data_IF_985536873557
#
_entry.id   IF_985536873557
#
_cell.length_a   1.000
_cell.length_b   1.000
_cell.length_c   1.000
_cell.angle_alpha   90.00
_cell.angle_beta   90.00
_cell.angle_gamma   90.00
#
_symmetry.space_group_name_H-M   'P 1'
#
loop_
_entity.id
_entity.type
_entity.pdbx_description
1 polymer ?
#
# COMPACT_ATOMS: atom_id res chain seq x y z
N UNK A 1 16.36 37.60 20.73
CA UNK A 1 15.69 36.49 22.04
C UNK A 1 14.68 36.86 22.47
N UNK A 2 14.45 38.51 22.34
CA UNK A 2 13.01 39.23 23.00
C UNK A 2 11.85 39.24 22.00
N UNK A 3 12.26 38.89 21.16
CA UNK A 3 10.75 38.77 19.77
C UNK A 3 9.91 37.53 20.43
N UNK A 4 10.82 36.43 20.34
CA UNK A 4 9.97 35.13 21.17
C UNK A 4 9.30 34.86 22.05
N UNK A 5 9.89 35.75 23.29
CA UNK A 5 9.14 35.63 24.32
C UNK A 5 8.07 37.30 24.33
N UNK A 6 7.79 38.20 23.64
CA UNK A 6 6.86 38.96 23.06
C UNK A 6 5.80 38.23 22.28
N UNK A 7 5.80 36.90 21.47
CA UNK A 7 4.93 36.23 20.59
C UNK A 7 4.79 35.93 21.07
N UNK A 8 5.08 34.76 21.87
CA UNK A 8 4.48 33.95 23.72
C UNK A 8 3.50 34.44 24.33
N UNK A 9 3.43 36.11 24.56
CA UNK A 9 2.85 36.55 25.36
C UNK A 9 1.80 37.31 24.72
N UNK A 10 1.92 37.19 23.50
CA UNK A 10 0.69 38.18 22.49
C UNK A 10 0.41 36.93 22.10
N UNK A 11 0.12 35.83 21.95
CA UNK A 11 -0.72 34.52 21.79
C UNK A 11 -1.72 34.17 23.29
N UNK A 12 -0.73 34.67 24.39
CA UNK A 12 -1.33 34.15 25.69
C UNK A 12 -2.24 35.50 25.77
N UNK A 13 -2.36 36.65 25.49
CA UNK A 13 -3.16 37.86 25.33
C UNK A 13 -4.76 37.56 24.63
N UNK A 14 -4.62 36.65 23.49
CA UNK A 14 -5.63 36.19 22.41
C UNK A 14 -6.08 34.65 22.38
N UNK A 15 -6.23 33.74 22.92
CA UNK A 15 -6.44 32.42 23.53
C UNK A 15 -7.43 31.84 22.15
N UNK A 16 -8.72 32.65 22.04
CA UNK A 16 -9.77 31.86 21.30
C UNK A 16 -9.10 32.22 20.17
N UNK A 17 -8.39 33.23 19.43
CA UNK A 17 -7.14 33.21 17.91
C UNK A 17 -6.06 32.31 18.14
N UNK A 18 -5.68 32.34 18.65
CA UNK A 18 -4.78 30.86 18.90
C UNK A 18 -4.86 29.85 18.68
N UNK A 19 -6.00 29.85 19.41
CA UNK A 19 -6.47 28.28 19.17
C UNK A 19 -6.72 27.52 17.70
N UNK A 20 -7.68 29.03 17.41
CA UNK A 20 -8.39 28.28 16.36
C UNK A 20 -6.98 28.64 14.92
N UNK A 21 -6.22 29.27 14.95
CA UNK A 21 -4.94 29.54 14.41
C UNK A 21 -4.49 28.22 14.52
N UNK A 22 -3.92 27.34 15.61
CA UNK A 22 -3.17 26.20 16.04
C UNK A 22 -3.80 25.12 15.47
N UNK A 23 -5.12 25.04 15.48
CA UNK A 23 -6.21 24.13 14.98
C UNK A 23 -6.41 23.60 13.64
N UNK A 24 -6.19 25.05 13.12
CA UNK A 24 -6.18 24.90 11.43
C UNK A 24 -4.51 24.66 10.76
N UNK A 25 -3.76 24.86 11.38
CA UNK A 25 -2.52 24.48 11.51
C UNK A 25 -2.14 22.89 11.13
N UNK A 26 -2.92 22.44 12.57
CA UNK A 26 -2.43 20.76 13.56
C UNK A 26 -3.53 20.07 12.00
N UNK A 27 -4.19 20.75 11.74
CA UNK A 27 -5.63 19.62 10.43
C UNK A 27 -4.39 19.97 9.54
N UNK A 28 -3.75 20.98 8.64
CA UNK A 28 -3.53 21.32 7.42
C UNK A 28 -2.22 20.22 7.14
N UNK A 29 -1.31 20.11 8.48
CA UNK A 29 -0.14 19.47 8.73
C UNK A 29 -0.64 18.38 8.85
N UNK A 30 -1.69 17.99 9.52
CA UNK A 30 -1.73 16.06 9.86
C UNK A 30 -2.53 15.40 8.83
N UNK A 31 -3.42 16.19 8.08
CA UNK A 31 -3.94 15.78 6.86
C UNK A 31 -2.97 15.40 6.12
N UNK A 32 -2.22 16.17 5.42
CA UNK A 32 -0.36 15.89 4.64
C UNK A 32 0.57 15.06 5.08
N UNK A 33 0.40 14.57 6.30
CA UNK A 33 1.32 13.73 7.00
C UNK A 33 0.40 12.18 7.13
N UNK A 34 -0.53 12.31 7.13
CA UNK A 34 -1.64 11.02 7.63
C UNK A 34 -1.33 10.24 5.84
N UNK A 35 -1.67 11.05 5.22
CA UNK A 35 -1.68 10.84 3.59
C UNK A 35 -0.42 10.02 3.66
N UNK A 36 0.62 11.04 3.36
CA UNK A 36 1.92 10.25 2.80
C UNK A 36 2.26 8.76 3.99
N UNK A 37 2.04 9.07 5.12
CA UNK A 37 2.14 7.85 5.77
C UNK A 37 1.59 6.71 5.27
N UNK A 38 0.18 6.55 5.05
CA UNK A 38 -0.55 5.86 4.29
C UNK A 38 0.14 5.41 3.26
N UNK A 39 0.69 6.23 2.02
CA UNK A 39 0.65 5.91 0.63
C UNK A 39 2.27 5.09 1.12
N UNK A 40 3.36 5.74 2.35
CA UNK A 40 4.01 4.69 2.61
C UNK A 40 4.09 3.52 3.03
N UNK A 41 2.94 3.46 4.17
CA UNK A 41 2.73 2.07 4.24
C UNK A 41 1.89 1.15 3.40
N UNK A 42 1.22 1.86 2.11
CA UNK A 42 0.97 0.43 1.64
C UNK A 42 1.95 0.85 0.03
N UNK A 43 2.32 1.55 -0.41
CA UNK A 43 3.31 1.73 -1.56
C UNK A 43 4.53 1.62 -1.67
N UNK A 44 4.98 1.99 -0.97
CA UNK A 44 6.70 1.98 -0.23
C UNK A 44 7.06 0.92 0.45
N UNK A 45 6.47 0.86 1.40
CA UNK A 45 6.61 -0.47 2.25
C UNK A 45 7.32 -1.25 1.79
N UNK A 46 8.32 -1.86 1.52
CA UNK A 46 9.31 -3.10 0.73
C UNK A 46 8.72 -4.01 1.26
N UNK A 47 7.78 -4.92 0.15
CA UNK A 47 7.34 -6.09 0.30
C UNK A 47 8.10 -6.75 1.39
N UNK A 48 7.67 -7.74 2.54
CA UNK A 48 8.88 -8.28 3.38
C UNK A 48 9.11 -9.79 2.55
N UNK A 49 9.93 -9.63 1.30
CA UNK A 49 10.67 -10.50 0.65
C UNK A 49 11.99 -10.08 0.41
N UNK A 50 13.07 -11.03 0.38
CA UNK A 50 14.07 -10.66 0.51
C UNK A 50 14.67 -10.11 -1.05
N UNK A 51 15.43 -9.05 -1.36
CA UNK A 51 15.46 -8.10 -2.46
C UNK A 51 14.42 -7.48 -3.16
N UNK A 52 13.61 -6.84 -2.76
CA UNK A 52 11.85 -6.71 -3.85
C UNK A 52 12.26 -5.77 -4.38
N UNK A 53 13.24 -5.17 -4.64
CA UNK A 53 13.16 -4.46 -5.54
C UNK A 53 13.70 -5.41 -7.50
N UNK A 54 14.07 -7.07 -7.16
CA UNK A 54 13.83 -7.51 -8.27
C UNK A 54 12.72 -8.22 -8.25
N UNK A 55 11.74 -8.18 -7.62
CA UNK A 55 10.39 -8.54 -8.28
C UNK A 55 9.41 -7.38 -8.90
N UNK A 56 8.69 -8.71 -10.09
CA UNK A 56 8.21 -7.80 -11.17
C UNK A 56 6.74 -8.74 -10.96
N UNK A 57 5.75 -7.96 -11.51
CA UNK A 57 4.66 -8.01 -11.77
C UNK A 57 3.99 -8.59 -13.42
N UNK A 58 3.53 -9.45 -14.03
CA UNK A 58 3.56 -9.84 -15.07
C UNK A 58 2.44 -10.18 -15.52
N UNK A 59 1.29 -9.61 -16.45
CA UNK A 59 -0.24 -9.52 -16.71
C UNK A 59 -0.53 -9.85 -17.93
N UNK A 60 -1.10 -9.87 -18.64
CA UNK A 60 -1.81 -10.13 -19.58
C UNK A 60 -2.98 -9.04 -19.92
N UNK A 61 -2.59 -8.02 -21.06
CA UNK A 61 -3.51 -7.38 -21.19
C UNK A 61 -4.54 -7.31 -22.64
N UNK A 62 -5.78 -7.06 -22.55
CA UNK A 62 -6.79 -7.33 -23.53
C UNK A 62 -6.33 -5.95 -24.58
N UNK A 63 -6.45 -6.28 -25.68
CA UNK A 63 -6.24 -5.51 -26.26
C UNK A 63 -7.20 -4.71 -27.07
N UNK A 64 -8.75 -5.07 -27.17
CA UNK A 64 -9.58 -4.35 -26.62
C UNK A 64 -9.80 -2.87 -25.88
N UNK A 65 -9.05 -2.88 -24.43
CA UNK A 65 -9.65 -2.05 -23.67
C UNK A 65 -8.95 -1.70 -22.97
N UNK A 66 -7.39 -2.16 -22.83
CA UNK A 66 -6.33 -2.05 -22.19
C UNK A 66 -6.17 -3.01 -20.64
N UNK A 67 -7.53 -3.24 -20.40
CA UNK A 67 -7.56 -3.83 -18.99
C UNK A 67 -6.69 -5.16 -19.02
N UNK A 68 -6.20 -5.22 -17.70
CA UNK A 68 -5.80 -6.84 -16.73
C UNK A 68 -6.60 -7.76 -17.39
N UNK A 69 -5.91 -8.89 -17.77
CA UNK A 69 -7.14 -9.78 -17.54
C UNK A 69 -6.55 -10.85 -17.30
N UNK A 70 -7.22 -12.40 -16.85
CA UNK A 70 -6.35 -12.91 -16.32
C UNK A 70 -5.57 -14.12 -17.17
N UNK A 71 -4.77 -14.49 -16.70
CA UNK A 71 -3.19 -15.00 -17.64
C UNK A 71 -4.10 -16.39 -17.78
N UNK A 72 -3.90 -17.52 -19.14
CA UNK A 72 -4.65 -18.37 -19.06
C UNK A 72 -3.45 -19.57 -19.11
N UNK A 73 -3.63 -20.64 -17.81
CA UNK A 73 -2.62 -21.48 -18.08
C UNK A 73 -1.51 -21.74 -19.13
N UNK A 74 -2.02 -21.85 -20.14
CA UNK A 74 -0.91 -22.20 -21.01
C UNK A 74 0.11 -21.18 -21.12
N UNK A 75 -0.10 -20.05 -21.49
CA UNK A 75 0.88 -19.15 -21.07
C UNK A 75 1.15 -18.54 -20.35
N UNK A 76 0.71 -19.23 -18.74
CA UNK A 76 1.79 -19.44 -17.91
C UNK A 76 2.81 -20.59 -18.02
N UNK A 77 2.51 -21.61 -18.40
CA UNK A 77 3.67 -22.70 -18.50
C UNK A 77 4.66 -22.07 -19.76
N UNK A 78 3.89 -21.49 -20.81
CA UNK A 78 5.00 -21.15 -21.77
C UNK A 78 6.03 -20.09 -21.21
N UNK A 79 5.29 -19.08 -20.77
CA UNK A 79 6.28 -18.05 -19.82
C UNK A 79 7.25 -18.78 -18.92
N UNK A 80 6.85 -19.50 -17.86
CA UNK A 80 8.21 -20.26 -16.73
C UNK A 80 8.92 -20.54 -17.55
N UNK A 81 8.58 -21.62 -18.81
CA UNK A 81 9.46 -22.43 -19.68
C UNK A 81 10.48 -21.99 -20.41
N UNK A 82 10.00 -20.58 -21.08
CA UNK A 82 11.04 -19.84 -22.14
C UNK A 82 11.53 -18.59 -21.47
N UNK A 83 11.24 -18.14 -20.24
CA UNK A 83 11.87 -16.56 -19.86
C UNK A 83 13.35 -17.11 -19.50
N UNK A 84 13.82 -16.09 -20.13
CA UNK A 84 15.68 -15.86 -19.59
C UNK A 84 15.52 -14.65 -18.88
N UNK A 85 15.21 -13.60 -18.50
CA UNK A 85 14.88 -12.04 -18.08
C UNK A 85 15.00 -12.59 -16.40
N UNK A 86 13.96 -13.08 -16.22
CA UNK A 86 13.80 -13.52 -14.40
C UNK A 86 13.83 -15.17 -13.90
N UNK A 87 14.41 -15.10 -13.10
CA UNK A 87 15.20 -15.97 -12.32
C UNK A 87 13.91 -16.88 -11.70
N UNK A 88 12.53 -16.99 -11.73
CA UNK A 88 12.05 -17.80 -11.64
C UNK A 88 10.28 -17.18 -11.61
N UNK A 89 9.44 -17.66 -12.26
CA UNK A 89 7.65 -17.22 -12.21
C UNK A 89 6.89 -18.26 -11.74
N UNK A 90 5.84 -17.64 -10.76
CA UNK A 90 4.78 -18.18 -9.98
C UNK A 90 3.79 -17.58 -10.36
N UNK A 91 2.48 -18.26 -10.34
CA UNK A 91 1.58 -18.06 -10.67
C UNK A 91 0.41 -17.69 -9.20
N UNK A 92 -0.03 -16.58 -9.13
CA UNK A 92 -1.02 -16.70 -7.97
C UNK A 92 -2.02 -16.02 -8.20
N UNK A 93 -3.10 -16.45 -7.31
CA UNK A 93 -4.48 -16.27 -7.32
C UNK A 93 -4.96 -15.79 -6.00
N UNK A 94 -5.33 -14.95 -5.51
CA UNK A 94 -5.85 -14.19 -4.51
C UNK A 94 -7.48 -14.73 -4.33
N UNK A 95 -7.61 -15.76 -3.31
CA UNK A 95 -9.36 -15.88 -2.92
C UNK A 95 -9.46 -15.92 -1.55
N UNK A 96 -10.70 -16.02 -1.35
CA UNK A 96 -10.93 -15.91 -0.06
C UNK A 96 -11.52 -17.99 0.38
N UNK A 97 -10.54 -18.38 1.61
CA UNK A 97 -10.77 -19.44 1.61
C UNK A 97 -11.44 -19.49 3.00
N UNK A 98 -12.35 -20.49 3.42
CA UNK A 98 -12.97 -20.78 4.32
C UNK A 98 -12.42 -21.81 5.23
N UNK A 99 -11.78 -21.04 6.86
CA UNK A 99 -11.18 -22.16 7.67
C UNK A 99 -12.31 -22.42 8.78
N UNK A 100 -12.44 -23.83 8.53
CA UNK A 100 -12.98 -24.58 9.20
C UNK A 100 -12.10 -25.09 10.32
N UNK A 101 -12.59 -25.74 11.53
CA UNK A 101 -11.98 -25.63 12.82
C UNK A 101 -13.08 -25.98 14.32
N UNK A 102 -12.22 -26.12 15.20
CA UNK A 102 -13.17 -26.44 16.46
C UNK A 102 -14.35 -25.39 16.90
N UNK A 103 -14.09 -24.13 15.83
CA UNK A 103 -14.82 -23.08 16.35
C UNK A 103 -15.69 -22.90 15.05
N UNK A 104 -16.91 -21.28 14.73
CA UNK A 104 -17.35 -21.03 13.80
C UNK A 104 -16.60 -21.03 12.42
N UNK A 105 -17.20 -21.12 11.49
CA UNK A 105 -15.83 -20.72 10.32
C UNK A 105 -16.09 -19.77 10.23
N UNK A 106 -14.55 -18.90 9.47
CA UNK A 106 -14.13 -18.01 8.85
C UNK A 106 -13.72 -18.22 8.17
N UNK A 107 -14.11 -16.06 7.20
CA UNK A 107 -13.15 -16.72 5.74
C UNK A 107 -12.49 -15.61 5.79
N UNK A 108 -11.01 -16.28 5.59
CA UNK A 108 -9.90 -15.54 5.56
C UNK A 108 -9.57 -15.33 3.92
N UNK A 109 -8.61 -14.63 4.04
CA UNK A 109 -7.96 -14.10 2.53
C UNK A 109 -6.86 -14.91 2.77
N UNK A 110 -6.64 -15.32 1.61
CA UNK A 110 -5.46 -16.27 0.89
C UNK A 110 -5.27 -16.12 -0.46
N UNK A 111 -4.10 -16.93 -0.84
CA UNK A 111 -3.27 -16.47 -2.11
C UNK A 111 -3.05 -18.28 -2.63
N UNK A 112 -3.16 -18.48 -3.37
CA UNK A 112 -2.71 -20.08 -4.43
C UNK A 112 -1.83 -19.21 -4.72
N UNK A 113 -0.41 -20.03 -4.74
CA UNK A 113 0.75 -20.00 -5.57
C UNK A 113 1.41 -21.23 -5.99
N UNK A 114 1.82 -21.30 -6.91
CA UNK A 114 2.70 -22.65 -8.06
C UNK A 114 4.09 -22.78 -7.00
N UNK A 115 4.42 -23.65 -6.78
CA UNK A 115 5.86 -24.45 -6.79
C UNK A 115 6.50 -23.81 -8.20
#
# INVERSE_FOLDING_TARGET
>A
MNDLQYALRSLRKSPGFTAVSVLTLALGIGVNTTIFTLLNAVLFSPLPYPDPERLVSVAEYRADDGRSSSVAPPAYFDWRDQARSVAAIAAVSANWYNLIGRAEPERIDGAAVTA
#
